data_IF_241502433923
#
_entry.id   IF_241502433923
#
_cell.length_a   1.000
_cell.length_b   1.000
_cell.length_c   1.000
_cell.angle_alpha   90.00
_cell.angle_beta   90.00
_cell.angle_gamma   90.00
#
_symmetry.space_group_name_H-M   'P 1'
#
loop_
_entity.id
_entity.type
_entity.pdbx_description
1 polymer ?
#
# COMPACT_ATOMS: atom_id res chain seq x y z
N UNK A 1 -55.73 -3.02 -7.00
CA UNK A 1 -54.92 -3.10 -5.85
C UNK A 1 -53.57 -3.05 -5.96
N UNK A 2 -52.70 -1.99 -6.21
CA UNK A 2 -51.34 -1.53 -6.48
C UNK A 2 -50.82 -1.76 -5.23
N UNK A 3 -50.01 -2.36 -4.97
CA UNK A 3 -49.04 -2.92 -4.08
C UNK A 3 -47.55 -1.71 -3.99
N UNK A 4 -48.02 -0.79 -3.44
CA UNK A 4 -47.00 0.59 -3.10
C UNK A 4 -45.50 -0.30 -2.59
N UNK A 5 -44.25 -0.35 -3.52
CA UNK A 5 -43.10 -0.73 -3.10
C UNK A 5 -42.73 -0.02 -2.26
N UNK A 6 -42.70 0.32 -0.89
CA UNK A 6 -41.67 1.26 -0.14
C UNK A 6 -40.36 0.84 -0.18
N UNK A 7 -39.70 1.48 -0.87
CA UNK A 7 -38.00 1.44 -1.42
C UNK A 7 -37.28 2.22 -0.17
N UNK A 8 -36.72 1.25 0.53
CA UNK A 8 -35.88 1.43 2.34
C UNK A 8 -34.64 1.95 1.72
N UNK A 9 -34.83 3.79 2.37
CA UNK A 9 -33.71 4.61 2.04
C UNK A 9 -32.65 4.07 2.22
N UNK A 10 -31.53 4.06 0.99
CA UNK A 10 -30.21 3.64 1.09
C UNK A 10 -29.73 4.73 1.94
N UNK A 11 -29.00 3.44 3.13
CA UNK A 11 -28.52 4.67 4.39
C UNK A 11 -27.21 4.85 3.86
N UNK A 12 -27.60 6.71 3.03
CA UNK A 12 -25.71 7.36 2.07
C UNK A 12 -25.34 7.11 3.49
N UNK A 13 -23.51 6.22 3.10
CA UNK A 13 -22.62 6.14 4.48
C UNK A 13 -21.98 7.60 4.53
N UNK A 14 -21.51 7.92 5.36
CA UNK A 14 -20.94 9.44 5.52
C UNK A 14 -19.40 9.35 5.25
N UNK A 15 -19.02 9.74 4.59
CA UNK A 15 -17.84 10.09 3.97
C UNK A 15 -16.40 10.64 4.86
N UNK A 16 -17.24 10.85 6.02
CA UNK A 16 -15.69 10.98 7.03
C UNK A 16 -15.10 9.46 7.52
N UNK A 17 -16.03 8.39 7.50
CA UNK A 17 -15.93 7.28 8.04
C UNK A 17 -15.01 6.74 6.96
N UNK A 18 -15.90 6.51 5.75
CA UNK A 18 -14.83 6.39 4.66
C UNK A 18 -13.05 6.85 4.95
N UNK A 19 -13.05 8.27 4.90
CA UNK A 19 -11.65 8.99 5.00
C UNK A 19 -11.23 8.34 6.26
N UNK A 20 -11.74 8.31 7.16
CA UNK A 20 -11.11 7.94 8.69
C UNK A 20 -10.39 6.89 8.35
N UNK A 21 -11.29 5.48 7.44
CA UNK A 21 -10.50 4.24 7.62
C UNK A 21 -9.91 4.31 6.63
N UNK A 22 -10.03 4.82 5.14
CA UNK A 22 -8.83 5.06 4.28
C UNK A 22 -7.22 5.68 4.82
N UNK A 23 -7.84 6.84 5.88
CA UNK A 23 -6.68 7.55 6.33
C UNK A 23 -5.36 6.60 7.36
N UNK A 24 -6.50 5.78 8.05
CA UNK A 24 -6.09 4.41 9.32
C UNK A 24 -5.15 3.47 8.37
N UNK A 25 -5.78 3.23 7.57
CA UNK A 25 -5.26 1.63 6.62
C UNK A 25 -3.62 2.61 6.00
N UNK A 26 -3.87 3.91 5.47
CA UNK A 26 -3.00 4.77 4.14
C UNK A 26 -1.62 5.16 5.08
N UNK A 27 -1.94 5.29 6.55
CA UNK A 27 -1.16 5.28 7.72
C UNK A 27 0.62 4.34 7.30
N UNK A 28 -0.46 2.69 7.65
CA UNK A 28 0.40 1.67 7.75
C UNK A 28 1.20 1.52 6.05
N UNK A 29 0.63 1.93 5.04
CA UNK A 29 1.20 1.91 3.65
C UNK A 29 1.98 2.96 3.71
N UNK A 30 2.19 4.08 4.06
CA UNK A 30 2.93 5.17 3.50
C UNK A 30 3.98 5.00 4.98
N UNK A 31 3.75 4.00 6.41
CA UNK A 31 4.83 3.93 7.43
C UNK A 31 6.24 2.43 6.51
N UNK A 32 5.05 2.40 5.12
CA UNK A 32 6.17 1.19 4.70
C UNK A 32 7.26 1.71 3.92
N UNK A 33 6.39 2.77 2.85
CA UNK A 33 7.01 3.60 1.68
C UNK A 33 8.25 4.53 2.63
N UNK A 34 7.76 4.89 3.64
CA UNK A 34 9.34 5.60 4.52
C UNK A 34 10.11 5.12 5.01
N UNK A 35 9.91 3.88 5.63
CA UNK A 35 11.05 2.50 5.57
C UNK A 35 11.80 2.47 3.95
N UNK A 36 11.00 2.40 2.49
CA UNK A 36 11.56 1.73 1.68
C UNK A 36 12.36 3.28 1.31
N UNK A 37 11.90 4.31 1.40
CA UNK A 37 12.69 5.51 1.29
C UNK A 37 13.64 5.53 1.79
N UNK A 38 14.10 5.41 3.67
CA UNK A 38 15.00 5.04 4.13
C UNK A 38 15.98 4.41 3.70
N UNK A 39 15.80 2.92 3.51
CA UNK A 39 16.39 2.12 2.84
C UNK A 39 17.31 2.25 1.24
N UNK A 40 16.24 3.04 0.67
CA UNK A 40 17.15 3.65 0.03
C UNK A 40 18.43 4.47 -0.34
N UNK A 41 17.95 5.74 0.77
CA UNK A 41 18.41 6.68 1.17
C UNK A 41 20.04 6.33 2.00
N UNK A 42 19.80 5.06 2.34
CA UNK A 42 21.08 4.34 3.01
C UNK A 42 22.00 3.78 2.47
N UNK A 43 21.20 2.89 1.49
CA UNK A 43 22.28 2.44 0.45
C UNK A 43 22.67 3.39 -0.67
N UNK A 44 21.85 4.09 -1.58
CA UNK A 44 22.80 5.35 -1.69
C UNK A 44 23.57 6.25 -1.46
N UNK A 45 23.51 6.30 -0.71
CA UNK A 45 24.85 7.39 0.59
C UNK A 45 26.01 6.39 1.11
N UNK A 46 25.77 5.40 0.75
CA UNK A 46 26.51 4.40 0.96
C UNK A 46 27.95 4.52 0.00
N UNK A 47 29.51 4.07 0.65
CA UNK A 47 30.68 3.98 -0.20
C UNK A 47 30.46 3.48 -1.58
N UNK A 48 29.88 2.64 -2.21
CA UNK A 48 29.71 2.34 -3.65
C UNK A 48 28.81 2.88 -4.40
N UNK A 49 27.63 3.75 -3.56
CA UNK A 49 26.30 3.77 -4.17
C UNK A 49 25.29 2.98 -4.50
N UNK A 50 24.68 3.04 -5.30
CA UNK A 50 23.55 2.25 -6.04
C UNK A 50 23.99 2.05 -7.60
N UNK A 51 24.03 0.49 -8.33
CA UNK A 51 23.94 0.24 -9.35
C UNK A 51 22.26 0.35 -10.30
N UNK A 52 22.56 0.06 -11.42
CA UNK A 52 21.03 0.43 -12.15
C UNK A 52 20.00 -0.66 -11.43
N UNK A 53 20.55 -1.90 -11.26
CA UNK A 53 19.43 -2.83 -10.82
C UNK A 53 19.28 -2.12 -9.13
N UNK A 54 19.79 -1.77 -8.36
CA UNK A 54 19.48 -1.02 -7.10
C UNK A 54 18.66 -0.31 -7.17
N UNK A 55 19.03 1.41 -7.92
CA UNK A 55 17.90 1.78 -8.37
C UNK A 55 16.24 1.32 -8.90
N UNK A 56 16.68 0.39 -9.49
CA UNK A 56 15.29 0.06 -10.10
C UNK A 56 14.33 -1.13 -9.06
N UNK A 57 15.10 -2.44 -8.22
CA UNK A 57 14.46 -2.65 -7.08
C UNK A 57 13.96 -2.18 -6.16
N UNK A 58 14.90 -1.35 -5.65
CA UNK A 58 14.59 -0.57 -4.38
C UNK A 58 13.85 0.85 -5.02
N UNK A 59 13.94 1.66 -5.76
CA UNK A 59 12.74 2.30 -6.42
C UNK A 59 11.15 1.87 -6.47
N UNK A 60 11.12 0.37 -7.45
CA UNK A 60 10.20 -0.47 -7.12
C UNK A 60 9.76 -0.95 -5.69
N UNK A 61 10.57 -1.00 -5.07
CA UNK A 61 9.84 -1.05 -3.54
C UNK A 61 8.79 0.32 -2.49
N UNK A 62 9.37 0.81 -3.27
CA UNK A 62 8.63 2.77 -2.77
C UNK A 62 7.38 2.83 -3.63
N UNK A 63 7.37 2.63 -5.42
CA UNK A 63 6.54 2.45 -5.36
C UNK A 63 5.22 1.93 -5.55
N UNK A 64 5.53 0.21 -5.29
CA UNK A 64 4.52 -0.65 -5.05
C UNK A 64 3.65 -0.90 -4.11
N UNK A 65 4.14 -0.31 -2.68
CA UNK A 65 3.10 0.10 -1.74
C UNK A 65 1.75 1.42 -2.21
N UNK A 66 2.11 2.26 -3.07
CA UNK A 66 1.29 3.66 -3.38
C UNK A 66 0.62 2.98 -4.28
N UNK A 67 0.56 2.15 -5.09
CA UNK A 67 -0.20 1.58 -5.97
C UNK A 67 -1.27 0.76 -5.33
N UNK A 68 -0.73 -0.36 -4.42
CA UNK A 68 -1.42 -1.61 -4.32
C UNK A 68 -2.28 -0.55 -3.51
N UNK A 69 -2.38 0.74 -2.83
CA UNK A 69 -3.16 1.38 -2.30
C UNK A 69 -4.17 1.89 -3.16
N UNK A 70 -3.53 2.71 -3.94
CA UNK A 70 -4.63 3.37 -4.77
C UNK A 70 -5.60 2.42 -5.59
N UNK A 71 -4.77 0.72 -5.96
CA UNK A 71 -5.65 0.01 -6.29
C UNK A 71 -7.19 -0.19 -5.45
N UNK A 72 -6.45 -0.78 -4.20
CA UNK A 72 -7.29 -1.19 -2.93
C UNK A 72 -8.20 -0.29 -3.00
N UNK A 73 -8.02 0.91 -2.87
CA UNK A 73 -8.57 2.15 -2.59
C UNK A 73 -9.54 2.32 -3.57
N UNK A 74 -9.38 2.21 -5.20
CA UNK A 74 -10.27 2.26 -6.05
C UNK A 74 -11.49 1.62 -6.51
N UNK A 75 -10.89 -0.02 -6.06
CA UNK A 75 -11.95 -1.20 -6.23
C UNK A 75 -12.49 -1.27 -5.06
N UNK A 76 -12.12 -0.81 -3.61
CA UNK A 76 -13.12 -0.73 -2.39
C UNK A 76 -14.25 0.48 -1.97
N UNK A 77 -13.90 1.39 -2.85
CA UNK A 77 -14.81 2.66 -3.16
C UNK A 77 -16.27 2.43 -3.11
N UNK A 78 -16.80 1.51 -3.93
CA UNK A 78 -18.49 1.30 -3.82
C UNK A 78 -18.58 0.75 -3.25
N UNK A 79 -17.65 -0.23 -2.69
CA UNK A 79 -18.00 -1.69 -1.91
C UNK A 79 -18.49 -1.22 -0.27
N UNK A 80 -19.47 -2.36 0.15
CA UNK A 80 -19.57 -2.28 1.79
C UNK A 80 -18.20 -1.95 2.64
N UNK A 81 -18.50 -1.09 3.67
CA UNK A 81 -17.56 -0.60 4.75
C UNK A 81 -16.37 -1.63 5.39
N UNK A 82 -17.12 -3.06 5.70
CA UNK A 82 -16.15 -4.18 5.62
C UNK A 82 -15.32 -4.40 4.56
N UNK A 83 -16.27 -4.43 3.57
CA UNK A 83 -15.26 -5.39 2.39
C UNK A 83 -14.37 -4.40 1.83
N UNK A 84 -14.13 -2.84 2.00
CA UNK A 84 -13.46 -1.50 1.78
C UNK A 84 -12.28 -2.09 2.49
N UNK A 85 -12.57 -2.11 3.99
CA UNK A 85 -11.44 -2.60 4.54
C UNK A 85 -10.66 -3.40 4.44
N UNK A 86 -11.51 -5.17 4.28
CA UNK A 86 -10.84 -6.53 4.03
C UNK A 86 -10.27 -5.77 2.33
N UNK A 87 -10.59 -5.18 1.80
CA UNK A 87 -9.51 -4.84 0.32
C UNK A 87 -8.14 -4.61 0.76
N UNK A 88 -8.39 -2.57 1.31
CA UNK A 88 -7.15 -2.50 1.96
C UNK A 88 -6.29 -3.31 3.07
N UNK A 89 -7.51 -4.25 3.77
CA UNK A 89 -6.29 -5.07 4.32
C UNK A 89 -5.09 -6.20 3.71
N UNK A 90 -6.01 -6.36 2.69
CA UNK A 90 -5.50 -7.47 1.70
C UNK A 90 -4.25 -6.79 0.85
N UNK A 91 -4.40 -5.73 0.48
CA UNK A 91 -3.77 -4.92 0.02
C UNK A 91 -2.05 -4.46 0.56
N UNK A 92 -2.71 -4.96 2.00
CA UNK A 92 -1.71 -4.45 3.10
C UNK A 92 -0.96 -5.23 3.38
N UNK A 93 -1.50 -6.83 3.24
CA UNK A 93 -0.67 -7.94 4.02
C UNK A 93 -0.03 -8.19 2.78
N UNK A 94 -0.52 -7.80 1.18
CA UNK A 94 0.54 -8.03 0.09
C UNK A 94 1.78 -7.23 -0.06
N UNK A 95 1.55 -6.00 0.51
CA UNK A 95 2.99 -4.98 0.85
C UNK A 95 3.45 -5.17 1.77
N UNK A 96 2.84 -6.36 2.87
CA UNK A 96 3.85 -6.40 3.72
C UNK A 96 4.95 -7.73 3.62
N UNK A 97 3.87 -8.83 2.98
CA UNK A 97 4.86 -9.99 2.34
C UNK A 97 6.15 -9.01 1.71
N UNK A 98 5.54 -8.50 0.06
CA UNK A 98 6.85 -7.59 -0.49
C UNK A 98 7.87 -6.78 0.67
N UNK A 99 7.54 -6.70 1.48
CA UNK A 99 8.61 -5.27 2.39
C UNK A 99 9.60 -6.58 3.26
N UNK A 100 9.05 -7.61 3.71
CA UNK A 100 10.05 -8.68 4.08
C UNK A 100 10.82 -9.44 3.32
N UNK A 101 10.13 -9.66 2.33
CA UNK A 101 11.31 -10.06 1.38
C UNK A 101 12.62 -9.06 0.58
N UNK A 102 11.96 -7.92 0.86
CA UNK A 102 12.69 -7.05 0.11
C UNK A 102 13.81 -6.63 1.26
N UNK A 103 13.42 -6.97 2.65
CA UNK A 103 14.59 -6.60 3.89
C UNK A 103 15.45 -8.05 3.68
N UNK A 104 14.60 -9.11 3.25
CA UNK A 104 15.48 -10.19 3.35
C UNK A 104 16.89 -10.55 1.97
N UNK A 105 15.98 -9.97 0.85
CA UNK A 105 17.04 -9.56 -0.25
C UNK A 105 18.29 -8.83 -0.05
N UNK A 106 18.01 -7.34 0.43
CA UNK A 106 18.72 -6.72 1.32
C UNK A 106 20.09 -7.41 2.02
N UNK A 107 19.54 -7.65 3.03
CA UNK A 107 20.29 -9.01 3.66
C UNK A 107 21.24 -9.78 3.01
N UNK A 108 20.97 -10.66 2.30
CA UNK A 108 21.26 -11.87 2.12
C UNK A 108 22.09 -11.19 0.10
N UNK A 109 21.54 -10.37 -0.14
CA UNK A 109 21.96 -9.75 -1.62
C UNK A 109 22.45 -8.53 -1.95
N UNK A 110 22.53 -7.82 -0.50
CA UNK A 110 22.91 -6.26 -0.64
C UNK A 110 23.83 -5.66 -1.83
N UNK A 111 24.79 -6.87 -1.67
CA UNK A 111 26.37 -6.28 -2.29
C UNK A 111 26.30 -6.62 -3.73
N UNK A 112 25.15 -6.98 -4.43
CA UNK A 112 24.54 -7.07 -5.88
C UNK A 112 23.96 -5.65 -6.75
N UNK A 113 23.46 -5.08 -5.54
CA UNK A 113 22.81 -3.66 -5.79
C UNK A 113 23.73 -2.17 -6.03
N UNK A 114 24.96 -2.80 -5.24
CA UNK A 114 25.96 -1.73 -5.23
C UNK A 114 26.79 -1.74 -6.39
N UNK A 115 27.45 -0.49 -6.14
CA UNK A 115 28.69 -0.46 -7.81
C UNK A 115 28.71 0.98 -8.77
#
# INVERSE_FOLDING_TARGET
MTTASTATPARRRPVWVTVAVSGAFGLFYAYVVWNAVTLLVAQASGPLGLNALGWAVLGFTIVFPIVAFGVAFAVGYRRPLGEFALVLLVGLAVVAVLWVNVLAYAYTYGAQLLG
#
